data_IF_980219428211
#
_entry.id   IF_980219428211
#
_cell.length_a   1.000
_cell.length_b   1.000
_cell.length_c   1.000
_cell.angle_alpha   90.00
_cell.angle_beta   90.00
_cell.angle_gamma   90.00
#
_symmetry.space_group_name_H-M   'P 1'
#
loop_
_entity.id
_entity.type
_entity.pdbx_description
1 polymer ?
#
# COMPACT_ATOMS: atom_id res chain seq x y z
N UNK A 1 -21.33 14.01 23.45
CA UNK A 1 -20.39 14.31 23.61
C UNK A 1 -19.94 14.12 25.12
N UNK A 2 -19.05 12.88 25.58
CA UNK A 2 -19.01 12.21 26.54
C UNK A 2 -17.02 12.50 26.83
N UNK A 3 -17.12 13.07 27.69
CA UNK A 3 -15.98 14.44 28.22
C UNK A 3 -14.71 13.09 28.26
N UNK A 4 -13.27 14.00 27.82
CA UNK A 4 -12.05 13.72 27.62
C UNK A 4 -11.10 13.21 28.86
N UNK A 5 -12.03 13.62 30.15
CA UNK A 5 -11.95 13.41 31.70
C UNK A 5 -11.44 12.38 31.76
N UNK A 6 -12.05 11.07 31.68
CA UNK A 6 -12.31 9.83 32.25
C UNK A 6 -11.10 8.77 31.81
N UNK A 7 -9.64 9.52 30.48
CA UNK A 7 -8.82 8.65 30.79
C UNK A 7 -7.27 8.73 31.02
N UNK A 8 -7.14 10.52 32.32
CA UNK A 8 -6.83 10.49 32.88
C UNK A 8 -6.67 9.82 34.51
N UNK A 9 -7.50 9.11 35.17
CA UNK A 9 -7.72 8.36 36.15
C UNK A 9 -7.11 7.07 36.20
N UNK A 10 -6.20 6.61 35.78
CA UNK A 10 -5.50 5.38 35.55
C UNK A 10 -4.45 5.32 35.94
N UNK A 11 -3.66 6.69 36.59
CA UNK A 11 -2.46 6.57 37.40
C UNK A 11 -1.97 7.06 38.66
N UNK A 12 -2.98 7.53 39.44
CA UNK A 12 -3.24 8.34 40.29
C UNK A 12 -3.89 7.57 41.51
N UNK A 13 -4.07 5.93 41.41
CA UNK A 13 -4.72 5.59 42.50
C UNK A 13 -3.99 4.49 43.46
N UNK A 14 -2.54 4.54 43.31
CA UNK A 14 -1.38 3.08 44.14
C UNK A 14 -0.96 3.59 45.51
N UNK A 15 -1.73 4.66 46.08
CA UNK A 15 -1.87 5.16 47.53
C UNK A 15 -2.68 5.11 48.59
N UNK A 16 -4.05 4.03 48.35
CA UNK A 16 -4.37 3.59 49.28
C UNK A 16 -5.34 2.35 49.19
N UNK A 17 -5.71 1.65 47.98
CA UNK A 17 -5.93 0.75 48.23
C UNK A 17 -5.10 -1.13 48.75
N UNK A 18 -5.37 -1.16 49.94
CA UNK A 18 -4.37 -2.48 50.35
C UNK A 18 -5.83 -3.53 50.88
N UNK A 19 -6.71 -3.97 49.98
CA UNK A 19 -7.26 -5.23 49.88
C UNK A 19 -6.33 -6.15 49.44
N UNK A 20 -5.88 -7.53 50.02
CA UNK A 20 -5.64 -8.40 49.83
C UNK A 20 -6.67 -9.19 48.31
N UNK A 21 -7.88 -9.16 48.59
CA UNK A 21 -8.73 -9.71 47.44
C UNK A 21 -8.67 -9.11 46.41
N UNK A 22 -8.62 -7.57 46.18
CA UNK A 22 -8.57 -6.80 44.86
C UNK A 22 -7.43 -6.98 44.80
N UNK A 23 -5.82 -7.19 45.08
CA UNK A 23 -4.96 -7.36 44.48
C UNK A 23 -4.46 -8.65 43.89
N UNK A 24 -5.22 -10.05 44.78
CA UNK A 24 -5.56 -10.84 43.89
C UNK A 24 -5.89 -11.32 43.03
N UNK A 25 -7.43 -10.52 42.74
CA UNK A 25 -8.20 -10.48 41.58
C UNK A 25 -7.11 -10.16 40.55
N UNK A 26 -6.58 -8.69 40.72
CA UNK A 26 -5.94 -8.29 39.45
C UNK A 26 -4.59 -9.29 39.21
N UNK A 27 -3.80 -9.41 40.43
CA UNK A 27 -3.20 -10.66 40.14
C UNK A 27 -3.25 -11.59 39.12
N UNK A 28 -4.17 -12.18 39.29
CA UNK A 28 -5.24 -13.34 39.05
C UNK A 28 -5.20 -13.10 37.09
N UNK A 29 -6.10 -11.49 37.52
CA UNK A 29 -6.55 -11.40 35.94
C UNK A 29 -5.22 -10.81 34.84
N UNK A 30 -4.38 -10.33 35.31
CA UNK A 30 -3.03 -9.59 34.77
C UNK A 30 -2.18 -11.13 34.09
N UNK A 31 -2.46 -12.12 35.30
CA UNK A 31 -1.71 -13.77 34.62
C UNK A 31 -2.84 -14.19 33.94
N UNK A 32 -3.92 -14.10 33.46
CA UNK A 32 -4.80 -14.68 32.26
C UNK A 32 -4.25 -13.61 31.47
N UNK A 33 -4.36 -11.98 31.66
CA UNK A 33 -4.42 -10.99 30.07
C UNK A 33 -2.64 -11.54 29.96
N UNK A 34 -1.84 -11.56 30.52
CA UNK A 34 -0.21 -11.91 29.93
C UNK A 34 -0.06 -13.63 29.34
N UNK A 35 -1.30 -14.46 29.49
CA UNK A 35 -1.05 -15.26 28.29
C UNK A 35 -1.25 -15.39 27.18
N UNK A 36 -0.20 -14.97 26.23
CA UNK A 36 -0.80 -14.81 25.23
C UNK A 36 -1.01 -16.43 24.12
N UNK A 37 -1.78 -17.08 23.96
CA UNK A 37 -2.56 -18.19 23.37
C UNK A 37 -1.99 -18.61 22.19
N UNK A 38 -0.96 -19.83 22.68
CA UNK A 38 -0.36 -20.86 21.65
C UNK A 38 -1.10 -19.93 19.87
N UNK A 39 -0.03 -19.89 19.35
CA UNK A 39 -0.14 -19.76 17.82
C UNK A 39 -0.48 -20.85 17.07
N UNK A 40 -1.67 -20.75 16.56
CA UNK A 40 -1.88 -22.25 15.61
C UNK A 40 -2.22 -21.69 14.15
N UNK A 41 -1.58 -22.66 13.11
CA UNK A 41 -1.38 -22.62 11.73
C UNK A 41 -2.59 -22.23 11.13
N UNK A 42 -3.06 -21.78 10.56
CA UNK A 42 -4.82 -21.81 10.16
C UNK A 42 -5.07 -22.39 9.24
N UNK A 43 -4.31 -23.15 8.30
CA UNK A 43 -4.74 -24.81 7.61
C UNK A 43 -3.95 -25.92 8.58
N UNK A 44 -2.93 -26.23 8.79
CA UNK A 44 -2.78 -27.43 9.55
C UNK A 44 -3.30 -27.44 11.03
N UNK A 45 -3.71 -26.46 11.72
CA UNK A 45 -3.69 -26.17 13.12
C UNK A 45 -2.94 -26.62 14.18
N UNK A 46 -1.34 -26.61 13.48
CA UNK A 46 -0.43 -26.94 14.48
C UNK A 46 -0.09 -26.13 14.81
N UNK A 47 0.51 -26.38 16.39
CA UNK A 47 1.21 -25.27 17.52
C UNK A 47 2.50 -24.62 16.24
N UNK A 48 2.27 -23.29 16.43
CA UNK A 48 3.77 -22.35 16.06
C UNK A 48 4.69 -22.15 17.00
N UNK A 49 5.48 -23.02 17.78
CA UNK A 49 6.13 -23.02 18.74
C UNK A 49 7.61 -22.60 18.24
N UNK A 50 8.49 -22.63 17.22
CA UNK A 50 9.36 -22.06 16.92
C UNK A 50 9.27 -20.83 15.76
N UNK A 51 10.35 -19.67 15.87
CA UNK A 51 10.14 -18.12 15.43
C UNK A 51 10.21 -18.36 14.25
N UNK A 52 10.73 -20.03 13.66
CA UNK A 52 10.86 -19.99 11.75
C UNK A 52 9.43 -20.68 11.67
N UNK A 53 8.42 -20.86 12.11
CA UNK A 53 7.26 -21.57 11.83
C UNK A 53 6.31 -20.46 11.77
N UNK A 54 6.77 -19.37 13.19
CA UNK A 54 5.67 -18.12 12.87
C UNK A 54 6.09 -17.04 11.81
N UNK A 55 6.97 -17.15 11.12
CA UNK A 55 7.55 -16.28 10.03
C UNK A 55 7.05 -17.37 8.58
N UNK A 56 7.19 -18.59 9.04
CA UNK A 56 6.52 -18.98 7.89
C UNK A 56 4.86 -18.75 7.29
N UNK A 57 3.93 -19.39 8.88
CA UNK A 57 2.59 -18.92 8.31
C UNK A 57 2.56 -17.14 7.89
N UNK A 58 3.68 -16.51 8.65
CA UNK A 58 3.08 -15.04 8.08
C UNK A 58 3.59 -14.75 6.68
N UNK A 59 4.46 -15.20 6.43
CA UNK A 59 4.62 -15.11 4.63
C UNK A 59 3.77 -15.49 4.06
N UNK A 60 3.46 -16.83 4.02
CA UNK A 60 2.74 -17.84 3.43
C UNK A 60 1.18 -17.46 3.49
N UNK A 61 0.44 -17.16 4.34
CA UNK A 61 -0.88 -17.19 4.37
C UNK A 61 -1.26 -15.37 4.72
N UNK A 62 -0.38 -14.33 5.58
CA UNK A 62 -0.52 -13.44 5.74
C UNK A 62 -0.33 -12.34 4.56
N UNK A 63 1.34 -12.73 4.18
CA UNK A 63 1.51 -11.58 3.51
C UNK A 63 1.04 -11.67 2.10
N UNK A 64 1.10 -13.40 1.58
CA UNK A 64 0.26 -13.77 0.37
C UNK A 64 -0.81 -13.07 0.15
N UNK A 65 -1.72 -13.55 0.96
CA UNK A 65 -3.03 -12.95 0.77
C UNK A 65 -3.24 -11.43 0.74
N UNK A 66 -2.26 -10.72 1.20
CA UNK A 66 -2.40 -9.63 1.59
C UNK A 66 -1.81 -8.78 0.25
N UNK A 67 -0.63 -9.12 -0.51
CA UNK A 67 -0.32 -9.02 -1.43
C UNK A 67 -0.67 -9.76 -2.80
N UNK A 68 -1.51 -10.66 -2.40
CA UNK A 68 -2.37 -10.77 -3.69
C UNK A 68 -3.28 -10.25 -4.20
N UNK A 69 -3.11 -9.49 -5.67
CA UNK A 69 -3.97 -8.66 -5.98
C UNK A 69 -5.72 -9.45 -6.05
N UNK A 70 -6.51 -8.72 -5.14
CA UNK A 70 -7.95 -9.41 -5.81
C UNK A 70 -8.48 -9.08 -7.30
N UNK A 71 -9.29 -9.82 -7.52
CA UNK A 71 -9.82 -10.38 -9.07
C UNK A 71 -10.90 -8.54 -9.18
N UNK A 72 -10.30 -7.85 -10.29
CA UNK A 72 -10.88 -6.43 -10.67
C UNK A 72 -12.71 -6.99 -10.65
N UNK A 73 -13.63 -6.47 -10.27
CA UNK A 73 -14.87 -5.96 -9.82
C UNK A 73 -15.24 -5.41 -11.42
N UNK A 74 -15.91 -5.77 -12.47
CA UNK A 74 -16.04 -5.51 -13.54
C UNK A 74 -17.34 -4.80 -13.44
N UNK A 75 -18.05 -5.28 -12.85
CA UNK A 75 -19.51 -5.13 -12.35
C UNK A 75 -19.76 -3.99 -11.77
N UNK A 76 -18.87 -4.27 -10.55
CA UNK A 76 -19.02 -2.88 -9.62
C UNK A 76 -18.28 -2.18 -10.17
N UNK A 77 -17.26 -1.41 -10.90
CA UNK A 77 -17.07 -0.76 -11.61
C UNK A 77 -18.40 0.24 -13.04
N UNK A 78 -18.91 -0.86 -13.78
CA UNK A 78 -20.10 -0.68 -14.26
C UNK A 78 -21.09 -0.08 -13.87
N UNK A 79 -21.52 -0.93 -12.76
CA UNK A 79 -22.00 0.09 -12.00
C UNK A 79 -21.96 1.72 -11.34
N UNK A 80 -20.80 1.73 -10.51
CA UNK A 80 -20.17 3.03 -10.42
C UNK A 80 -20.34 4.42 -11.80
N UNK A 81 -19.94 3.40 -12.90
CA UNK A 81 -19.56 4.64 -13.83
C UNK A 81 -21.19 4.75 -14.35
N UNK A 82 -22.09 4.39 -14.58
CA UNK A 82 -23.41 4.16 -15.11
C UNK A 82 -23.94 5.49 -14.23
N UNK A 83 -23.61 5.59 -12.95
CA UNK A 83 -24.27 6.53 -12.00
C UNK A 83 -23.58 8.04 -12.09
N UNK A 84 -22.61 8.30 -13.15
CA UNK A 84 -21.84 9.23 -13.77
C UNK A 84 -22.90 10.02 -14.59
N UNK A 85 -23.70 11.21 -14.32
CA UNK A 85 -24.33 12.05 -15.02
C UNK A 85 -23.51 12.00 -16.68
N UNK A 86 -24.40 12.09 -17.87
CA UNK A 86 -23.81 12.38 -19.20
C UNK A 86 -23.25 13.91 -19.09
N UNK A 87 -23.23 15.05 -18.78
CA UNK A 87 -22.51 16.34 -18.41
C UNK A 87 -21.26 16.00 -18.17
N UNK A 88 -21.02 15.37 -17.11
CA UNK A 88 -19.73 14.61 -16.18
C UNK A 88 -18.85 13.94 -16.89
N UNK A 89 -19.35 13.42 -18.38
CA UNK A 89 -18.56 12.23 -18.60
C UNK A 89 -18.00 13.03 -19.94
N UNK A 90 -16.57 12.44 -19.98
CA UNK A 90 -15.61 13.08 -21.19
C UNK A 90 -16.46 12.27 -22.53
N UNK A 91 -16.33 13.32 -23.31
CA UNK A 91 -17.02 12.70 -24.55
C UNK A 91 -16.14 12.34 -25.24
N UNK A 92 -17.40 11.33 -26.37
CA UNK A 92 -16.57 10.36 -26.81
C UNK A 92 -15.27 10.88 -28.18
N UNK A 93 -15.22 12.19 -28.94
CA UNK A 93 -14.31 12.48 -29.63
C UNK A 93 -13.05 13.17 -28.40
N UNK A 94 -13.06 12.88 -27.22
CA UNK A 94 -11.87 13.53 -26.46
C UNK A 94 -11.31 12.13 -25.65
N UNK A 95 -12.34 10.76 -25.93
CA UNK A 95 -11.75 9.74 -25.44
C UNK A 95 -10.38 9.27 -26.31
N UNK A 96 -10.61 9.41 -27.64
CA UNK A 96 -9.56 8.85 -28.50
C UNK A 96 -8.37 9.65 -28.61
N UNK A 97 -7.79 11.10 -28.03
CA UNK A 97 -6.87 11.68 -27.74
C UNK A 97 -5.95 11.23 -26.57
N UNK A 98 -7.23 11.06 -25.47
CA UNK A 98 -6.60 10.41 -23.90
C UNK A 98 -6.12 9.12 -24.17
N UNK A 99 -6.18 8.28 -25.58
CA UNK A 99 -5.72 7.02 -25.57
C UNK A 99 -4.72 7.00 -26.80
N UNK A 100 -4.71 7.52 -27.38
CA UNK A 100 -3.25 7.83 -28.03
C UNK A 100 -2.09 8.22 -27.02
N UNK A 101 -1.30 7.36 -28.29
CA UNK A 101 0.46 6.95 -27.50
C UNK A 101 1.05 8.39 -27.12
N UNK A 102 2.26 8.45 -26.12
CA UNK A 102 2.76 9.89 -26.07
C UNK A 102 3.82 10.01 -26.69
N UNK A 103 3.92 11.58 -27.24
CA UNK A 103 4.84 11.94 -28.40
C UNK A 103 6.27 12.34 -27.70
N UNK A 104 7.21 12.73 -28.16
CA UNK A 104 8.05 13.14 -27.30
C UNK A 104 7.85 14.67 -26.50
N UNK A 105 7.26 15.33 -27.16
CA UNK A 105 7.08 16.70 -26.89
C UNK A 105 6.38 16.75 -25.65
N UNK A 106 4.91 15.63 -25.36
CA UNK A 106 4.34 15.65 -24.48
C UNK A 106 4.83 15.24 -23.27
N UNK A 107 6.14 14.38 -23.49
CA UNK A 107 7.06 13.98 -22.46
C UNK A 107 8.13 14.63 -21.59
N UNK A 108 8.75 15.82 -22.86
CA UNK A 108 9.64 17.02 -22.27
C UNK A 108 8.44 17.79 -21.53
N UNK A 109 7.21 18.53 -22.16
CA UNK A 109 6.44 19.24 -21.73
C UNK A 109 5.86 18.90 -19.91
N UNK A 110 5.77 16.89 -20.32
CA UNK A 110 5.94 17.02 -18.62
C UNK A 110 6.88 16.93 -18.10
N UNK A 111 8.01 16.73 -18.20
CA UNK A 111 9.28 16.61 -17.58
C UNK A 111 9.30 18.13 -17.22
N UNK A 112 9.21 18.92 -17.82
CA UNK A 112 8.93 20.33 -17.34
C UNK A 112 8.22 21.15 -16.08
N UNK A 113 7.14 20.24 -15.88
CA UNK A 113 6.72 20.84 -14.58
C UNK A 113 6.75 19.66 -13.73
N UNK A 114 7.88 19.23 -13.41
CA UNK A 114 8.65 18.19 -12.56
C UNK A 114 8.97 19.50 -11.32
N UNK A 115 8.40 19.28 -10.33
CA UNK A 115 8.78 20.42 -9.36
C UNK A 115 10.16 20.09 -8.82
N UNK A 116 11.14 21.16 -8.74
CA UNK A 116 12.44 21.02 -8.27
C UNK A 116 12.58 20.71 -6.97
N UNK A 117 11.77 20.42 -5.53
CA UNK A 117 11.76 20.46 -4.33
C UNK A 117 11.37 19.17 -3.80
N UNK A 118 10.61 18.30 -4.49
CA UNK A 118 10.24 16.86 -3.78
C UNK A 118 11.37 16.04 -3.65
N UNK A 119 11.28 14.76 -2.97
CA UNK A 119 12.05 14.15 -2.04
C UNK A 119 12.36 13.38 -3.80
N UNK A 120 13.78 12.73 -3.80
CA UNK A 120 13.82 11.60 -4.74
C UNK A 120 12.96 10.41 -4.85
N UNK A 121 12.67 9.25 -5.93
CA UNK A 121 11.91 8.32 -5.56
C UNK A 121 13.00 7.46 -4.78
N UNK A 122 12.20 5.84 -5.15
CA UNK A 122 13.01 4.85 -4.39
C UNK A 122 14.59 4.85 -4.97
N UNK A 123 14.93 5.01 -6.32
CA UNK A 123 16.35 5.32 -7.27
C UNK A 123 17.01 6.38 -6.62
N UNK A 124 16.55 6.98 -5.55
CA UNK A 124 17.16 8.44 -4.96
C UNK A 124 17.67 9.39 -6.16
N UNK A 125 16.92 9.06 -7.07
CA UNK A 125 17.18 10.27 -8.44
C UNK A 125 16.20 11.26 -8.66
N UNK A 126 16.95 12.77 -8.23
CA UNK A 126 16.47 14.06 -8.40
C UNK A 126 15.53 14.05 -10.28
N UNK A 127 14.35 14.55 -9.98
CA UNK A 127 13.19 14.48 -10.96
C UNK A 127 13.89 15.22 -11.99
N UNK A 128 15.07 15.92 -11.64
CA UNK A 128 15.29 16.94 -12.50
C UNK A 128 16.61 16.74 -13.84
N UNK A 129 16.58 15.06 -13.07
CA UNK A 129 17.79 13.95 -13.97
C UNK A 129 16.41 13.65 -15.22
N UNK A 130 14.89 13.41 -14.98
CA UNK A 130 14.46 13.13 -16.24
C UNK A 130 14.19 13.94 -17.39
N UNK A 131 14.45 15.22 -17.31
CA UNK A 131 14.70 16.12 -18.19
C UNK A 131 16.28 16.15 -19.25
N UNK A 132 17.05 15.53 -18.12
CA UNK A 132 18.59 15.43 -19.16
C UNK A 132 18.44 14.29 -19.54
N UNK A 133 17.98 12.66 -19.06
CA UNK A 133 17.33 12.07 -19.82
C UNK A 133 16.78 11.92 -21.07
N UNK A 134 15.60 12.75 -21.10
CA UNK A 134 15.09 12.60 -22.75
C UNK A 134 15.62 13.84 -23.39
N UNK A 135 16.96 14.62 -23.19
CA UNK A 135 18.00 14.74 -24.20
C UNK A 135 18.59 14.29 -24.87
N UNK A 136 18.77 12.86 -24.51
CA UNK A 136 19.86 11.74 -25.36
C UNK A 136 18.85 10.49 -25.23
N UNK A 137 18.99 10.33 -27.35
CA UNK A 137 18.04 9.97 -28.20
C UNK A 137 17.27 8.37 -28.11
N UNK A 138 18.29 7.55 -26.98
CA UNK A 138 18.03 6.45 -26.90
C UNK A 138 17.24 6.02 -25.10
N UNK A 139 17.80 6.84 -24.46
CA UNK A 139 16.88 6.77 -23.45
C UNK A 139 15.51 7.57 -23.61
N UNK A 140 15.32 8.47 -24.53
CA UNK A 140 13.97 9.03 -24.93
C UNK A 140 13.24 7.54 -25.89
N UNK A 141 13.88 7.23 -26.68
CA UNK A 141 13.03 6.08 -27.19
C UNK A 141 12.62 5.17 -26.50
N UNK A 142 13.20 4.57 -25.51
CA UNK A 142 12.93 3.44 -24.21
C UNK A 142 11.73 4.72 -23.49
N UNK A 143 11.72 5.57 -23.01
CA UNK A 143 10.79 6.13 -22.01
C UNK A 143 9.65 6.35 -22.95
N UNK A 144 9.63 6.65 -23.92
CA UNK A 144 8.30 6.91 -25.13
C UNK A 144 7.74 5.57 -25.02
N UNK A 145 8.30 4.56 -25.42
CA UNK A 145 7.88 2.99 -25.37
C UNK A 145 7.43 2.25 -23.65
N UNK A 146 8.50 2.69 -22.96
CA UNK A 146 7.60 2.72 -21.72
C UNK A 146 6.44 3.04 -21.17
N UNK A 147 6.00 4.46 -21.58
CA UNK A 147 5.14 5.13 -21.38
C UNK A 147 3.82 5.28 -22.00
N UNK A 148 4.20 4.81 -23.47
CA UNK A 148 3.03 3.87 -24.37
C UNK A 148 2.48 2.85 -24.10
N UNK A 149 3.35 1.94 -23.45
CA UNK A 149 3.11 0.57 -22.81
C UNK A 149 2.05 0.26 -21.65
N UNK A 150 2.29 1.21 -20.52
CA UNK A 150 1.87 1.33 -19.64
C UNK A 150 0.69 1.93 -20.18
N UNK A 151 0.46 3.11 -20.92
CA UNK A 151 -0.97 3.71 -21.15
C UNK A 151 -2.21 2.67 -22.01
N UNK A 152 -1.63 1.63 -22.95
CA UNK A 152 -1.93 0.83 -23.29
C UNK A 152 -2.90 -0.40 -23.15
N UNK A 153 -1.47 -0.97 -22.11
CA UNK A 153 -1.21 -2.60 -22.12
C UNK A 153 -1.58 -2.38 -20.01
N UNK A 154 -1.41 -1.45 -19.81
CA UNK A 154 -1.88 -1.12 -18.22
C UNK A 154 -0.15 -2.20 -17.50
N UNK A 155 0.88 -1.82 -18.32
CA UNK A 155 2.13 -2.76 -17.54
C UNK A 155 2.72 -1.72 -16.90
N UNK A 156 3.15 -2.12 -15.57
CA UNK A 156 3.89 -1.41 -14.91
C UNK A 156 5.54 -1.53 -14.95
N UNK A 157 6.27 -0.71 -15.02
CA UNK A 157 7.76 -0.77 -14.94
C UNK A 157 8.08 -2.24 -13.97
N UNK A 158 8.51 -3.56 -14.46
CA UNK A 158 8.71 -4.12 -13.27
C UNK A 158 10.27 -3.73 -12.42
N UNK A 159 9.72 -3.66 -11.16
CA UNK A 159 11.11 -3.17 -10.18
C UNK A 159 12.08 -4.36 -10.22
N UNK A 160 12.99 -4.33 -10.57
CA UNK A 160 14.32 -4.66 -10.56
C UNK A 160 14.20 -5.99 -9.54
N UNK A 161 13.28 -5.95 -8.43
CA UNK A 161 13.29 -6.90 -7.48
C UNK A 161 12.88 -8.11 -7.64
N UNK A 162 11.79 -8.24 -8.76
CA UNK A 162 11.16 -9.19 -9.42
C UNK A 162 11.74 -10.56 -9.96
N UNK A 163 13.07 -10.33 -10.73
CA UNK A 163 13.86 -10.61 -11.07
C UNK A 163 14.76 -11.86 -10.58
N UNK A 164 14.78 -11.74 -9.24
CA UNK A 164 15.43 -12.74 -8.48
C UNK A 164 14.62 -13.99 -8.93
N UNK A 165 15.72 -14.82 -9.31
CA UNK A 165 15.37 -16.40 -9.25
C UNK A 165 15.55 -16.49 -8.19
N UNK A 166 13.99 -17.37 -7.17
CA UNK A 166 14.47 -18.72 -6.04
C UNK A 166 15.70 -19.29 -6.50
#
# INVERSE_FOLDING_TARGET
>A
MVNKKARITLVLASKREKSAGILKRLATQRVQQRAIPILLHPISTTACETTSDKQAVAVAYYYDRLCTADAVDTDAIRYFTNQIPATDRIPDSDHQALCEPFTLDDLVDAATRAPNQFSPGIDSLPYAIIQLLLTHVATAAIALRVYSDALLHGVRAVTAAELAPH
#
